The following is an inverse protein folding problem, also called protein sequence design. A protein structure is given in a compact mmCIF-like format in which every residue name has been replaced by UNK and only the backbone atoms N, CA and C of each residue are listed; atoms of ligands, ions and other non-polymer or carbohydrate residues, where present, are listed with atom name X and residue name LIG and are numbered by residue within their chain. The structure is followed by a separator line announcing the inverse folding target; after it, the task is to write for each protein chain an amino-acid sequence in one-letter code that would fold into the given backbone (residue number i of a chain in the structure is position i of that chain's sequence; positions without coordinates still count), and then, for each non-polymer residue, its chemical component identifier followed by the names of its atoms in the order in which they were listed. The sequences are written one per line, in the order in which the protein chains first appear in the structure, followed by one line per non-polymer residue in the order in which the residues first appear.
data_IF_743833656449
#
_entry.id   IF_743833656449
#
_cell.length_a   1.000
_cell.length_b   1.000
_cell.length_c   1.000
_cell.angle_alpha   90.00
_cell.angle_beta   90.00
_cell.angle_gamma   90.00
#
_symmetry.space_group_name_H-M   'P 1'
#
loop_
_entity.id
_entity.type
_entity.pdbx_description
1 polymer ?
#
# COMPACT_ATOMS: atom_id res chain seq x y z
N UNK A 1 2.24 9.71 14.34
CA UNK A 1 2.07 8.16 15.01
C UNK A 1 1.82 7.77 16.16
N UNK A 2 2.89 7.73 16.58
CA UNK A 2 2.89 8.17 18.24
C UNK A 2 1.98 9.01 19.30
N UNK A 3 1.82 9.78 19.28
CA UNK A 3 0.86 10.97 19.61
C UNK A 3 -0.30 10.29 19.88
N UNK A 4 -1.10 10.41 18.45
CA UNK A 4 -2.18 9.55 17.65
C UNK A 4 -2.90 8.35 18.27
N UNK A 5 -1.61 7.30 18.11
CA UNK A 5 -1.85 6.17 19.12
C UNK A 5 -2.51 6.29 20.38
N UNK A 6 -1.64 6.67 20.94
CA UNK A 6 -1.67 7.57 22.53
C UNK A 6 -2.71 8.02 22.70
N UNK A 7 -3.69 9.16 22.06
CA UNK A 7 -4.58 9.63 21.80
C UNK A 7 -6.09 8.70 22.03
N UNK A 8 -5.61 7.67 20.92
CA UNK A 8 -6.83 6.84 21.13
C UNK A 8 -6.95 5.72 22.00
N UNK A 9 -6.16 5.43 22.67
CA UNK A 9 -5.78 4.78 23.66
C UNK A 9 -6.36 5.36 24.86
N UNK A 10 -6.11 6.66 25.34
CA UNK A 10 -6.85 7.71 26.05
C UNK A 10 -8.13 7.59 26.20
N UNK A 11 -8.67 7.74 24.79
CA UNK A 11 -10.11 7.52 24.55
C UNK A 11 -10.85 6.31 24.08
N UNK A 12 -9.97 5.13 24.85
CA UNK A 12 -10.79 3.77 25.13
C UNK A 12 -10.42 2.71 24.19
N UNK A 13 -9.99 3.44 22.83
CA UNK A 13 -9.78 2.16 21.87
C UNK A 13 -8.69 1.17 22.92
N UNK A 14 -9.12 0.22 22.54
CA UNK A 14 -8.83 -1.67 22.90
C UNK A 14 -8.06 -2.59 21.92
N UNK A 15 -8.50 -2.37 20.38
CA UNK A 15 -7.65 -2.93 19.43
C UNK A 15 -8.05 -1.69 18.25
N UNK A 16 -5.80 -1.73 17.64
CA UNK A 16 -5.73 -0.88 16.92
C UNK A 16 -5.04 -1.31 15.75
N UNK A 17 -5.95 -1.11 14.37
CA UNK A 17 -4.87 -1.65 13.09
C UNK A 17 -4.05 -0.75 12.41
N UNK A 18 -2.78 -0.72 12.17
CA UNK A 18 -2.23 0.05 11.45
C UNK A 18 -1.51 -0.46 10.13
N UNK A 19 -1.73 0.34 9.08
CA UNK A 19 -1.42 -0.24 8.06
C UNK A 19 0.16 0.18 7.11
N UNK A 20 1.27 -0.80 7.34
CA UNK A 20 2.54 0.39 6.68
C UNK A 20 2.08 0.54 5.62
N UNK A 21 3.49 1.27 4.88
CA UNK A 21 3.95 1.90 3.53
C UNK A 21 3.95 0.57 2.78
N UNK A 22 3.31 1.57 1.52
CA UNK A 22 3.71 0.56 0.21
C UNK A 22 5.01 0.40 -0.31
N UNK A 23 5.37 -0.20 -1.29
CA UNK A 23 6.65 0.18 -1.86
C UNK A 23 6.16 1.58 -2.35
N UNK A 24 6.82 2.61 -1.95
CA UNK A 24 6.84 4.29 -2.39
C UNK A 24 7.94 4.10 -3.40
N UNK A 25 8.57 3.63 -4.06
CA UNK A 25 9.37 3.78 -5.36
C UNK A 25 9.03 3.24 -6.62
N UNK A 26 7.89 2.31 -6.59
CA UNK A 26 6.83 1.53 -7.45
C UNK A 26 5.73 2.27 -7.86
N UNK A 27 5.36 3.18 -7.11
CA UNK A 27 3.89 4.25 -7.18
C UNK A 27 4.17 4.47 -8.88
N UNK A 28 3.13 4.87 -9.60
CA UNK A 28 3.72 5.37 -11.02
C UNK A 28 3.77 7.01 -10.56
N UNK A 29 3.31 7.67 -10.15
CA UNK A 29 4.10 8.59 -9.87
C UNK A 29 5.79 8.84 -9.83
N UNK A 30 5.73 8.37 -8.70
CA UNK A 30 7.17 8.16 -8.17
C UNK A 30 8.20 7.80 -9.56
N UNK A 31 7.55 6.65 -10.40
CA UNK A 31 8.24 5.94 -12.00
C UNK A 31 8.40 7.28 -12.55
N UNK A 32 7.00 7.85 -12.85
CA UNK A 32 6.92 8.83 -13.99
C UNK A 32 8.18 10.33 -13.62
N UNK A 33 8.80 10.24 -12.25
CA UNK A 33 9.28 11.80 -11.93
C UNK A 33 10.70 10.94 -11.90
N UNK A 34 10.90 9.98 -11.88
CA UNK A 34 12.59 9.24 -11.41
C UNK A 34 12.47 8.35 -12.24
N UNK A 35 12.03 7.85 -13.28
CA UNK A 35 12.45 7.10 -14.51
C UNK A 35 10.70 7.22 -15.43
N UNK A 36 10.83 8.91 -16.18
CA UNK A 36 10.43 8.56 -17.02
C UNK A 36 9.97 8.01 -18.48
N UNK A 37 11.37 7.74 -18.85
CA UNK A 37 11.54 7.21 -20.21
C UNK A 37 11.63 5.53 -20.23
N UNK A 38 11.45 4.76 -21.46
CA UNK A 38 11.34 3.29 -20.99
C UNK A 38 13.08 2.70 -21.18
N UNK A 39 13.28 1.65 -20.32
CA UNK A 39 12.62 0.95 -19.82
C UNK A 39 11.91 1.36 -18.06
N UNK A 40 10.41 1.81 -17.76
CA UNK A 40 10.23 2.44 -16.31
C UNK A 40 10.53 1.85 -15.65
N UNK A 41 10.88 2.02 -14.15
CA UNK A 41 11.96 0.87 -13.06
C UNK A 41 10.83 1.59 -11.52
N UNK A 42 10.79 1.00 -10.69
CA UNK A 42 10.52 1.21 -9.53
C UNK A 42 11.95 1.90 -9.11
N UNK A 43 12.13 3.30 -7.84
CA UNK A 43 13.29 3.44 -7.81
C UNK A 43 13.19 3.12 -6.30
N UNK A 44 14.32 2.19 -5.94
CA UNK A 44 14.70 1.39 -4.89
C UNK A 44 14.79 1.85 -3.70
N UNK A 45 15.97 3.13 -3.73
CA UNK A 45 15.90 3.96 -2.65
C UNK A 45 14.68 5.07 -2.31
N UNK A 46 13.53 5.06 -2.85
CA UNK A 46 12.53 5.12 -2.17
C UNK A 46 11.36 3.88 -1.70
N UNK A 47 11.63 2.87 -2.57
CA UNK A 47 11.23 1.58 -1.73
C UNK A 47 11.81 1.76 -0.23
N UNK A 48 13.14 1.48 -0.81
CA UNK A 48 14.17 1.26 1.22
C UNK A 48 13.64 2.25 1.83
N UNK A 49 13.45 3.28 1.66
CA UNK A 49 12.73 4.38 2.67
C UNK A 49 11.79 4.39 3.32
N UNK A 50 10.24 3.46 2.50
CA UNK A 50 9.34 2.86 3.03
C UNK A 50 9.16 1.57 4.17
N UNK A 51 10.63 0.39 3.31
CA UNK A 51 10.94 -0.41 4.40
C UNK A 51 11.35 0.58 5.80
N UNK A 52 12.43 0.68 5.51
CA UNK A 52 12.98 1.47 7.10
C UNK A 52 11.95 2.39 7.91
N UNK A 53 11.16 2.93 7.56
CA UNK A 53 9.59 3.56 8.01
C UNK A 53 8.53 2.40 8.67
N UNK A 54 8.71 1.54 8.21
CA UNK A 54 7.95 0.15 8.37
C UNK A 54 8.48 -0.58 9.62
N UNK A 55 10.14 -0.94 9.44
CA UNK A 55 10.27 -1.51 10.69
C UNK A 55 10.41 -0.42 11.78
N UNK A 56 10.63 0.85 11.90
CA UNK A 56 10.12 1.57 12.50
C UNK A 56 9.40 2.23 13.16
N UNK A 57 7.99 2.07 12.66
CA UNK A 57 6.75 1.23 13.10
C UNK A 57 6.47 0.53 14.04
N UNK A 58 6.38 -1.12 13.39
CA UNK A 58 6.89 -2.08 13.85
C UNK A 58 7.51 -1.70 14.91
N UNK A 59 8.57 -0.98 15.48
CA UNK A 59 9.78 -1.44 16.65
C UNK A 59 8.08 -0.31 17.49
N UNK A 60 7.98 0.73 16.95
CA UNK A 60 7.51 1.78 18.16
C UNK A 60 6.31 1.39 18.53
N UNK A 61 4.74 0.19 17.34
CA UNK A 61 4.05 -0.29 18.22
C UNK A 61 4.14 -1.46 18.64
N UNK A 62 4.58 -2.47 18.75
CA UNK A 62 5.75 -3.28 19.78
C UNK A 62 6.25 -2.46 20.97
N UNK A 63 6.78 -1.54 21.32
CA UNK A 63 7.13 -0.84 22.63
C UNK A 63 5.98 -0.18 22.98
N UNK A 64 4.68 -0.14 22.77
CA UNK A 64 3.46 0.31 22.75
C UNK A 64 2.29 -0.74 23.89
N UNK A 65 2.71 -1.76 23.11
CA UNK A 65 1.60 -3.16 23.34
C UNK A 65 2.83 -3.21 25.31
N UNK A 66 1.38 -3.67 26.11
CA UNK A 66 1.51 -4.19 27.25
C UNK A 66 0.26 -5.02 27.76
N UNK A 67 0.62 -6.04 28.55
CA UNK A 67 0.02 -7.19 28.76
C UNK A 67 -1.47 -6.70 29.11
N UNK A 68 -1.72 -5.50 29.80
CA UNK A 68 -3.15 -4.83 30.14
C UNK A 68 -3.66 -3.73 29.24
N UNK A 69 -2.44 -3.52 27.90
CA UNK A 69 -2.88 -2.19 27.16
C UNK A 69 -3.94 -2.68 26.02
N UNK A 70 -4.00 -2.43 25.02
CA UNK A 70 -4.85 -2.43 23.72
C UNK A 70 -3.98 -3.92 22.94
N UNK A 71 -4.71 -4.17 22.37
CA UNK A 71 -4.53 -4.98 21.59
C UNK A 71 -4.29 -4.10 20.31
N UNK A 72 -3.14 -4.55 19.93
CA UNK A 72 -1.85 -3.07 18.37
C UNK A 72 -1.65 -4.81 17.12
N UNK A 73 -1.99 -4.11 16.32
CA UNK A 73 -1.65 -4.87 15.09
C UNK A 73 -1.38 -4.24 14.02
N UNK A 74 -0.25 -4.62 13.26
CA UNK A 74 0.66 -4.53 11.92
C UNK A 74 0.17 -4.51 11.03
N UNK A 75 -0.39 -4.37 10.07
CA UNK A 75 -0.59 -5.09 8.51
C UNK A 75 0.18 -4.49 7.65
N UNK A 76 1.11 -5.69 7.23
CA UNK A 76 1.75 -5.13 6.13
C UNK A 76 1.04 -5.27 4.98
N UNK A 77 1.40 -4.43 3.75
CA UNK A 77 1.08 -4.06 2.64
C UNK A 77 2.40 -4.58 1.80
N UNK A 78 3.36 -3.48 1.82
CA UNK A 78 4.75 -3.95 1.20
C UNK A 78 4.96 -5.11 0.74
N UNK A 79 4.72 -6.43 0.84
CA UNK A 79 5.15 -7.41 0.78
C UNK A 79 4.25 -7.98 -0.26
N UNK A 80 3.09 -8.16 0.34
CA UNK A 80 2.11 -8.04 -1.06
C UNK A 80 2.08 -7.79 -2.44
N UNK A 81 1.84 -6.09 -1.97
CA UNK A 81 2.16 -5.69 -3.25
C UNK A 81 4.04 -5.88 -4.45
N UNK A 82 4.88 -6.27 -3.30
CA UNK A 82 5.99 -6.67 -4.09
C UNK A 82 5.85 -7.79 -4.74
N UNK A 83 5.49 -9.02 -4.51
CA UNK A 83 5.32 -10.49 -4.76
C UNK A 83 3.85 -9.96 -6.19
N UNK A 84 3.27 -9.26 -6.16
CA UNK A 84 2.60 -8.52 -7.31
C UNK A 84 2.99 -8.25 -8.49
N UNK A 85 4.02 -6.90 -8.12
CA UNK A 85 4.89 -6.14 -9.23
C UNK A 85 6.12 -6.81 -9.47
N UNK A 86 6.38 -8.07 -8.74
CA UNK A 86 7.48 -9.23 -9.48
C UNK A 86 6.76 -10.43 -10.42
N UNK A 87 5.56 -10.03 -10.26
CA UNK A 87 5.22 -11.93 -10.73
C UNK A 87 3.77 -11.13 -11.29
N UNK A 88 3.67 -10.01 -11.79
CA UNK A 88 2.11 -9.61 -12.41
C UNK A 88 1.26 -10.79 -12.69
N UNK A 89 1.70 -11.79 -14.11
CA UNK A 89 0.78 -12.51 -14.45
C UNK A 89 0.18 -13.41 -13.37
N UNK A 90 1.27 -14.01 -12.85
CA UNK A 90 0.30 -15.20 -11.81
C UNK A 90 -0.54 -14.29 -11.20
N UNK A 91 -1.08 -13.49 -10.88
CA UNK A 91 -1.85 -12.75 -10.17
C UNK A 91 -2.85 -12.12 -11.14
N UNK A 92 -2.86 -12.13 -12.48
CA UNK A 92 -3.54 -11.67 -13.30
C UNK A 92 -3.52 -9.97 -13.86
N UNK A 93 -2.60 -9.93 -13.51
CA UNK A 93 -2.50 -8.12 -13.74
C UNK A 93 -1.29 -8.48 -15.31
N UNK A 94 -1.37 -7.45 -16.34
CA UNK A 94 -0.73 -7.53 -17.36
C UNK A 94 0.17 -5.86 -17.01
N UNK A 95 -0.23 -5.04 -16.35
CA UNK A 95 0.55 -3.47 -16.06
C UNK A 95 0.82 -3.00 -15.05
N UNK A 96 1.96 -2.94 -14.25
CA UNK A 96 2.51 -2.67 -13.20
C UNK A 96 2.74 -1.23 -13.14
N UNK A 97 3.60 -0.64 -13.69
CA UNK A 97 4.23 0.89 -13.70
C UNK A 97 3.56 2.12 -14.08
N UNK A 98 2.15 2.00 -14.87
CA UNK A 98 1.26 3.10 -15.27
C UNK A 98 -0.08 2.63 -14.47
N UNK A 99 -1.06 3.63 -14.14
CA UNK A 99 -2.10 3.71 -13.85
C UNK A 99 -3.17 3.39 -15.17
N UNK A 100 -4.60 2.99 -14.68
CA UNK A 100 -5.74 2.75 -15.48
C UNK A 100 -6.50 3.94 -16.01
N UNK A 101 -6.25 5.22 -15.24
CA UNK A 101 -6.61 6.50 -15.53
C UNK A 101 -5.72 6.97 -15.47
N UNK A 102 -5.65 8.07 -16.44
CA UNK A 102 -4.49 8.83 -16.92
C UNK A 102 -4.05 8.32 -18.62
N UNK A 103 -2.83 9.03 -18.53
CA UNK A 103 -2.29 8.57 -19.70
C UNK A 103 -1.15 7.27 -19.42
N UNK A 104 -0.45 7.29 -18.44
CA UNK A 104 0.63 6.52 -17.85
C UNK A 104 1.80 7.50 -17.70
N UNK A 105 1.79 7.96 -18.52
CA UNK A 105 3.37 9.59 -19.00
C UNK A 105 2.76 11.16 -18.03
N UNK A 106 1.64 10.88 -17.31
CA UNK A 106 1.43 12.67 -16.77
C UNK A 106 0.96 11.89 -14.96
N UNK A 107 1.31 10.94 -15.01
CA UNK A 107 0.76 10.31 -13.54
C UNK A 107 1.40 11.55 -12.20
N UNK A 108 2.05 12.37 -12.50
CA UNK A 108 1.97 13.60 -11.13
C UNK A 108 2.03 14.81 -11.32
N UNK A 109 1.06 15.57 -12.40
CA UNK A 109 0.60 16.81 -12.74
C UNK A 109 -0.70 16.91 -12.62
N UNK A 110 -1.85 15.90 -13.80
CA UNK A 110 -3.32 16.14 -13.11
C UNK A 110 -3.94 14.80 -12.88
N UNK A 111 -4.57 14.74 -12.05
CA UNK A 111 -4.97 13.62 -11.14
C UNK A 111 -6.34 13.24 -12.00
N UNK A 112 -6.63 11.91 -11.72
CA UNK A 112 -7.48 11.23 -12.34
C UNK A 112 -9.01 11.84 -12.19
N UNK A 113 -9.48 12.63 -13.14
CA UNK A 113 -11.00 13.11 -13.35
C UNK A 113 -11.71 12.75 -14.38
N UNK A 114 -13.46 13.55 -14.50
CA UNK A 114 -13.90 13.45 -15.67
C UNK A 114 -13.53 13.35 -17.21
N UNK A 115 -12.47 13.94 -17.24
CA UNK A 115 -12.12 14.34 -18.70
C UNK A 115 -10.54 12.96 -19.22
N UNK A 116 -10.56 12.49 -18.13
CA UNK A 116 -9.32 11.62 -17.88
C UNK A 116 -9.51 10.27 -18.91
N UNK A 117 -8.90 10.02 -19.72
CA UNK A 117 -8.61 8.93 -20.28
C UNK A 117 -8.60 7.38 -19.08
N UNK A 118 -9.64 6.29 -19.30
CA UNK A 118 -9.71 5.01 -18.55
C UNK A 118 -9.09 4.25 -19.33
N UNK A 119 -7.79 3.00 -18.90
CA UNK A 119 -8.50 1.69 -19.51
C UNK A 119 -9.34 1.03 -19.75
N UNK A 120 -9.10 -0.02 -21.10
CA UNK A 120 -10.43 -0.53 -20.81
C UNK A 120 -10.85 -2.19 -19.86
N UNK A 121 -9.69 -2.41 -19.42
CA UNK A 121 -9.90 -3.61 -17.91
C UNK A 121 -9.15 -3.13 -16.86
N UNK A 122 -9.76 -2.23 -15.86
CA UNK A 122 -8.92 -1.72 -14.81
C UNK A 122 -8.33 -3.40 -13.84
N UNK A 123 -9.29 -4.43 -14.05
CA UNK A 123 -8.91 -5.64 -13.38
C UNK A 123 -7.29 -6.13 -13.52
N UNK A 124 -6.70 -5.82 -14.77
CA UNK A 124 -5.39 -5.87 -15.41
C UNK A 124 -4.44 -5.11 -15.40
N UNK A 125 -4.52 -4.05 -14.57
CA UNK A 125 -3.86 -2.76 -13.29
C UNK A 125 -3.48 -2.83 -11.95
N UNK A 126 -2.43 -3.13 -11.85
CA UNK A 126 -1.94 -3.03 -10.43
C UNK A 126 -2.58 -1.46 -9.86
N UNK A 127 -2.33 -0.39 -10.31
CA UNK A 127 -2.96 0.60 -10.05
C UNK A 127 -3.63 1.13 -10.65
N UNK A 128 -5.08 2.04 -10.08
CA UNK A 128 -5.79 2.67 -10.56
C UNK A 128 -5.28 4.29 -11.38
N UNK A 129 -4.91 4.66 -10.16
CA UNK A 129 -4.10 5.93 -10.75
C UNK A 129 -2.75 5.90 -10.47
N UNK A 130 -2.56 7.55 -10.43
CA UNK A 130 -0.67 7.42 -10.17
C UNK A 130 -0.48 6.85 -8.57
N UNK A 131 -0.95 6.91 -7.91
CA UNK A 131 -0.89 6.29 -6.37
C UNK A 131 -1.54 5.18 -6.05
N UNK A 132 -2.65 5.13 -6.14
CA UNK A 132 -3.97 4.28 -5.59
C UNK A 132 -3.91 3.09 -6.43
N UNK A 133 -3.68 1.95 -5.86
CA UNK A 133 -4.17 0.92 -6.35
C UNK A 133 -5.33 0.65 -6.76
N UNK A 134 -5.62 -0.47 -7.49
CA UNK A 134 -7.51 -0.74 -8.76
C UNK A 134 -7.96 -1.75 -7.33
N UNK A 135 -8.95 -1.45 -7.30
CA UNK A 135 -10.13 -2.91 -6.81
C UNK A 135 -9.06 -4.32 -6.71
N UNK A 136 -8.91 -4.75 -7.85
CA UNK A 136 -8.64 -6.14 -7.93
C UNK A 136 -7.30 -6.16 -7.07
N UNK A 137 -6.12 -5.32 -7.34
CA UNK A 137 -5.05 -5.15 -6.36
C UNK A 137 -5.45 -5.12 -4.60
N UNK A 138 -6.24 -4.28 -4.40
CA UNK A 138 -6.94 -3.99 -3.02
C UNK A 138 -7.78 -5.60 -2.88
N UNK A 139 -8.34 -5.79 -3.74
CA UNK A 139 -9.05 -7.09 -3.31
C UNK A 139 -7.90 -8.24 -2.63
N UNK A 140 -6.63 -8.78 -3.14
CA UNK A 140 -5.50 -9.20 -2.80
C UNK A 140 -5.14 -8.75 -1.77
N UNK A 141 -4.77 -7.80 -1.66
CA UNK A 141 -3.91 -7.12 -0.32
C UNK A 141 -5.19 -7.68 0.79
N UNK A 142 -5.88 -7.46 1.01
CA UNK A 142 -7.55 -7.83 1.82
C UNK A 142 -7.15 -8.91 2.26
N UNK A 143 -7.41 -9.80 0.63
CA UNK A 143 -7.35 -11.27 0.84
C UNK A 143 -6.16 -11.97 1.98
N UNK A 144 -5.15 -10.96 2.02
CA UNK A 144 -3.52 -11.74 2.56
C UNK A 144 -3.53 -11.08 4.22
N UNK A 145 -4.48 -9.85 4.33
CA UNK A 145 -4.95 -9.28 5.76
C UNK A 145 -5.79 -10.20 6.39
N UNK A 146 -6.68 -10.76 5.46
CA UNK A 146 -7.80 -11.46 6.51
C UNK A 146 -8.17 -12.46 6.97
N UNK A 147 -6.55 -13.44 7.18
CA UNK A 147 -6.54 -14.38 8.67
C UNK A 147 -6.05 -13.65 9.53
N UNK A 148 -5.00 -12.49 9.26
CA UNK A 148 -5.07 -11.61 11.25
C UNK A 148 -6.39 -11.03 11.82
N UNK A 149 -6.97 -10.45 10.60
CA UNK A 149 -8.26 -9.74 11.26
C UNK A 149 -9.43 -10.91 11.29
N UNK A 150 -9.62 -11.91 11.18
CA UNK A 150 -10.47 -13.30 11.44
C UNK A 150 -9.80 -13.51 12.98
N UNK A 151 -8.70 -13.62 13.16
CA UNK A 151 -8.22 -13.71 14.45
C UNK A 151 -8.46 -12.86 15.54
N UNK A 152 -7.92 -11.38 15.20
CA UNK A 152 -8.07 -10.71 16.25
C UNK A 152 -10.00 -10.39 16.78
N UNK A 153 -10.85 -10.37 14.85
CA UNK A 153 -12.26 -10.27 15.92
C UNK A 153 -12.86 -11.57 16.14
N UNK A 154 -12.56 -12.91 16.28
CA UNK A 154 -12.69 -13.73 16.37
C UNK A 154 -12.52 -13.74 17.73
N UNK A 155 -11.32 -13.39 18.62
CA UNK A 155 -10.82 -13.27 20.15
C UNK A 155 -10.17 -14.25 20.02
N UNK A 156 -9.39 -14.98 19.38
CA UNK A 156 -8.63 -16.13 19.74
C UNK A 156 -6.92 -15.80 20.25
#
# INVERSE_FOLDING_TARGET
MKQLMQALIDQGARLIGLVGLPPMGCLPAVITLTSPFSPRQCNESLSQIAIDFNQKLQSELKAMQTDQGPTIVYFDIYQPLIDILQNPSQFGFDETNIGCCGSGLIEATFACNVGSKICPDPSKYVFFDSIHPTEATYNYIFKKMQPVIDEIIQGQ
#
